data_IF_393823827952
#
_entry.id   IF_393823827952
#
_cell.length_a   1.000
_cell.length_b   1.000
_cell.length_c   1.000
_cell.angle_alpha   90.00
_cell.angle_beta   90.00
_cell.angle_gamma   90.00
#
_symmetry.space_group_name_H-M   'P 1'
#
loop_
_entity.id
_entity.type
_entity.pdbx_description
1 polymer ?
#
# COMPACT_ATOMS: atom_id res chain seq x y z
N UNK A 1 -2.50 -20.38 13.38
CA UNK A 1 -1.64 -20.27 14.81
C UNK A 1 -0.93 -18.76 14.44
N UNK A 2 -2.33 -17.62 14.42
CA UNK A 2 -1.11 -16.28 13.98
C UNK A 2 -0.26 -15.47 14.55
N UNK A 3 0.71 -15.69 14.47
CA UNK A 3 2.03 -15.40 15.01
C UNK A 3 1.90 -13.56 15.26
N UNK A 4 1.00 -12.69 16.18
CA UNK A 4 1.03 -11.86 16.63
C UNK A 4 2.25 -11.16 16.65
N UNK A 5 3.00 -11.25 15.49
CA UNK A 5 4.56 -10.13 15.67
C UNK A 5 3.83 -8.51 15.69
N UNK A 6 4.38 -8.47 17.23
CA UNK A 6 3.85 -6.45 17.18
C UNK A 6 5.10 -6.16 16.96
N UNK A 7 4.44 -5.15 15.76
CA UNK A 7 5.46 -4.69 15.31
C UNK A 7 5.60 -2.89 15.65
N UNK A 8 6.77 -2.43 15.81
CA UNK A 8 6.82 -1.50 16.90
C UNK A 8 6.40 -0.04 16.42
N UNK A 9 7.30 0.06 15.04
CA UNK A 9 6.73 1.10 14.28
C UNK A 9 5.68 1.01 13.25
N UNK A 10 5.15 0.17 13.23
CA UNK A 10 4.50 -0.19 12.28
C UNK A 10 2.29 -0.64 12.78
N UNK A 11 1.58 0.12 12.59
CA UNK A 11 0.36 0.43 13.46
C UNK A 11 -0.84 0.03 11.85
N UNK A 12 -1.88 0.02 11.91
CA UNK A 12 -3.05 -0.15 11.31
C UNK A 12 -3.73 1.38 11.55
N UNK A 13 -3.66 1.80 9.73
CA UNK A 13 -4.62 3.05 10.02
C UNK A 13 -6.27 3.34 9.89
N UNK A 14 -6.72 3.51 10.48
CA UNK A 14 -8.65 3.46 10.51
C UNK A 14 -9.00 4.39 9.79
N UNK A 15 -8.23 5.71 9.48
CA UNK A 15 -8.81 6.66 8.15
C UNK A 15 -8.50 5.99 6.59
N UNK A 16 -7.73 4.98 6.63
CA UNK A 16 -7.48 4.63 5.28
C UNK A 16 -8.43 3.18 4.96
N UNK A 17 -8.61 3.13 3.76
CA UNK A 17 -9.00 2.21 3.60
C UNK A 17 -8.44 0.61 3.27
N UNK A 18 -7.49 0.73 3.27
CA UNK A 18 -6.12 -0.46 3.20
C UNK A 18 -6.06 -1.22 4.61
N UNK A 19 -6.08 -2.10 4.36
CA UNK A 19 -5.84 -3.22 5.51
C UNK A 19 -4.49 -3.30 5.87
N UNK A 20 -3.41 -3.18 5.05
CA UNK A 20 -1.93 -3.33 5.72
C UNK A 20 -1.32 -2.47 6.38
N UNK A 21 0.11 -2.25 7.80
CA UNK A 21 0.17 -1.44 8.45
C UNK A 21 0.73 -0.40 7.60
N UNK A 22 0.56 0.77 8.69
CA UNK A 22 1.54 1.98 8.10
C UNK A 22 2.55 2.47 9.13
N UNK A 23 3.37 3.06 8.69
CA UNK A 23 4.49 3.91 9.62
C UNK A 23 3.54 4.46 10.57
N UNK A 24 3.31 4.81 12.02
CA UNK A 24 3.00 4.91 12.83
C UNK A 24 2.88 6.40 13.05
N UNK A 25 2.13 7.04 13.36
CA UNK A 25 2.08 8.21 12.79
C UNK A 25 2.18 9.64 11.46
N UNK A 26 2.39 8.67 10.50
CA UNK A 26 2.52 8.52 8.79
C UNK A 26 1.64 7.76 8.59
N UNK A 27 1.06 8.50 7.59
CA UNK A 27 0.43 8.26 6.07
C UNK A 27 1.42 7.38 5.08
N UNK A 28 1.82 6.84 5.05
CA UNK A 28 3.30 6.11 4.19
C UNK A 28 2.72 4.65 4.77
N UNK A 29 2.46 3.72 3.98
CA UNK A 29 2.48 2.31 4.16
C UNK A 29 3.77 1.60 4.31
N UNK A 30 3.69 0.91 4.73
CA UNK A 30 5.14 -0.52 4.89
C UNK A 30 5.30 -0.58 3.08
N UNK A 31 4.46 -0.89 2.31
CA UNK A 31 4.18 -1.58 0.70
C UNK A 31 5.05 -0.21 0.29
N UNK A 32 4.97 1.03 0.54
CA UNK A 32 5.38 2.65 -0.11
C UNK A 32 6.91 2.11 -0.07
N UNK A 33 7.27 2.02 1.37
CA UNK A 33 8.99 1.84 1.56
C UNK A 33 9.15 0.72 0.92
N UNK A 34 8.79 -0.66 1.37
CA UNK A 34 9.31 -1.71 0.28
C UNK A 34 9.58 -1.41 -1.09
N UNK A 35 8.62 -0.49 -1.87
CA UNK A 35 8.36 -0.63 -3.00
C UNK A 35 9.75 0.42 -3.76
N UNK A 36 10.00 1.12 -2.93
CA UNK A 36 11.07 1.72 -3.10
C UNK A 36 12.51 1.28 -3.15
N UNK A 37 12.67 0.22 -1.62
CA UNK A 37 13.48 -0.64 -1.89
C UNK A 37 13.89 -1.57 -2.81
N UNK A 38 12.40 -2.01 -3.31
CA UNK A 38 12.86 -3.01 -4.92
C UNK A 38 12.75 -2.15 -5.71
N UNK A 39 12.93 -0.91 -6.18
CA UNK A 39 12.61 -0.35 -7.38
C UNK A 39 13.89 -0.71 -8.33
N UNK A 40 13.05 -1.26 -9.88
CA UNK A 40 13.86 -1.72 -10.59
C UNK A 40 14.89 -0.95 -11.53
N UNK A 41 14.50 0.56 -11.61
CA UNK A 41 15.32 1.68 -11.99
C UNK A 41 15.98 2.19 -11.51
N UNK A 42 15.77 2.70 -9.50
CA UNK A 42 16.34 3.35 -9.02
C UNK A 42 16.10 2.95 -7.43
N UNK A 43 16.86 1.55 -7.08
CA UNK A 43 16.67 0.88 -5.91
C UNK A 43 17.30 1.89 -4.42
N UNK A 44 16.69 1.94 -3.85
CA UNK A 44 16.89 3.04 -2.54
C UNK A 44 17.36 1.83 -1.01
N UNK A 45 18.88 2.40 -0.40
CA UNK A 45 18.95 1.85 0.76
C UNK A 45 18.20 1.88 1.62
N UNK A 46 17.72 1.48 3.08
CA UNK A 46 16.97 1.67 4.31
C UNK A 46 17.78 2.89 4.60
N UNK A 47 18.51 3.44 4.64
CA UNK A 47 18.91 4.61 5.19
C UNK A 47 18.32 5.79 4.08
N UNK A 48 18.78 5.82 2.67
CA UNK A 48 18.37 6.77 2.03
C UNK A 48 16.53 6.90 2.06
N UNK A 49 15.98 5.91 2.19
CA UNK A 49 14.73 6.00 2.61
C UNK A 49 14.18 6.35 3.23
N UNK A 50 14.78 6.17 4.65
CA UNK A 50 14.58 6.77 5.83
C UNK A 50 15.00 8.51 5.79
N UNK A 51 15.91 8.96 4.95
CA UNK A 51 16.56 10.15 4.98
C UNK A 51 15.33 11.04 4.21
N UNK A 52 14.52 10.60 3.04
CA UNK A 52 13.93 11.09 1.47
C UNK A 52 12.62 11.01 2.18
N UNK A 53 12.13 10.34 3.20
CA UNK A 53 11.11 10.11 3.78
C UNK A 53 10.99 11.01 5.10
N UNK A 54 12.02 11.57 5.71
CA UNK A 54 12.32 11.81 6.87
C UNK A 54 11.43 10.72 8.07
N UNK A 55 12.32 9.35 8.14
CA UNK A 55 11.73 8.35 8.93
C UNK A 55 12.91 7.88 10.18
N UNK A 56 12.37 7.66 11.36
CA UNK A 56 13.65 6.66 12.02
C UNK A 56 13.83 5.47 10.80
N UNK A 57 14.99 5.14 10.51
CA UNK A 57 15.85 4.20 10.29
C UNK A 57 14.82 2.23 10.50
N UNK A 58 15.02 2.71 11.69
CA UNK A 58 14.50 1.51 12.33
C UNK A 58 13.00 0.91 11.90
N UNK A 59 12.35 1.91 11.46
CA UNK A 59 10.61 1.90 10.93
C UNK A 59 10.82 1.20 9.64
N UNK A 60 11.64 1.89 8.95
CA UNK A 60 12.02 1.83 7.66
C UNK A 60 12.74 0.13 7.37
N UNK A 61 13.35 -0.65 7.87
CA UNK A 61 14.02 -2.05 7.93
C UNK A 61 12.75 -2.81 9.13
N UNK A 62 11.93 -2.07 9.47
CA UNK A 62 10.40 -2.90 10.09
C UNK A 62 9.78 -3.51 8.89
N UNK A 63 9.18 -2.08 8.73
CA UNK A 63 8.11 -2.04 7.17
C UNK A 63 9.32 -3.52 6.25
N UNK A 64 10.26 -2.78 5.64
CA UNK A 64 10.62 -3.91 4.72
C UNK A 64 11.00 -5.46 5.09
N UNK A 65 11.11 -5.32 6.84
CA UNK A 65 10.92 -6.91 7.22
C UNK A 65 9.13 -7.72 7.11
N UNK A 66 8.58 -6.56 7.45
CA UNK A 66 6.77 -7.12 7.36
C UNK A 66 6.69 -7.12 5.78
N UNK A 67 7.15 -6.57 4.74
CA UNK A 67 6.51 -6.87 3.38
C UNK A 67 7.49 -8.00 3.17
N UNK A 68 8.51 -8.69 3.40
CA UNK A 68 9.11 -9.78 3.19
C UNK A 68 8.51 -11.22 3.56
N UNK A 69 7.58 -10.74 4.57
CA UNK A 69 6.69 -11.73 5.70
C UNK A 69 5.49 -12.13 3.93
N UNK A 70 5.41 -11.52 3.50
CA UNK A 70 4.19 -12.25 2.90
C UNK A 70 2.84 -11.71 3.14
N UNK A 71 2.75 -10.50 4.14
CA UNK A 71 1.39 -10.80 5.06
C UNK A 71 0.12 -10.58 4.26
N UNK A 72 -0.84 -11.44 4.92
CA UNK A 72 -2.20 -11.59 3.50
C UNK A 72 -2.69 -10.38 3.56
N UNK A 73 -2.73 -9.36 4.40
CA UNK A 73 -3.33 -7.93 4.32
C UNK A 73 -2.96 -6.94 2.68
N UNK A 74 -1.63 -7.44 2.83
CA UNK A 74 -1.11 -6.43 1.40
C UNK A 74 -1.38 -7.18 0.17
N UNK A 75 -1.75 -8.04 -0.33
CA UNK A 75 -2.74 -9.39 -0.84
C UNK A 75 -4.23 -8.96 -1.01
N UNK A 76 -4.93 -8.97 -0.06
CA UNK A 76 -6.19 -8.29 0.25
C UNK A 76 -6.01 -6.62 -0.35
N UNK A 77 -5.16 -6.06 -0.16
CA UNK A 77 -5.45 -4.33 -0.47
C UNK A 77 -5.25 -4.83 -1.94
N UNK A 78 -4.43 -5.06 -2.84
CA UNK A 78 -4.24 -5.33 -4.08
C UNK A 78 -5.31 -5.97 -4.93
N UNK A 79 -6.18 -6.82 -4.42
CA UNK A 79 -7.27 -7.67 -4.78
C UNK A 79 -8.31 -6.63 -4.69
N UNK A 80 -8.55 -5.70 -4.08
CA UNK A 80 -9.74 -4.61 -3.73
C UNK A 80 -9.48 -3.82 -4.78
N UNK A 81 -7.57 -2.89 -5.10
CA UNK A 81 -7.16 -2.15 -6.16
C UNK A 81 -7.53 -2.70 -7.22
N UNK A 82 -7.55 -4.00 -7.65
CA UNK A 82 -7.90 -4.78 -8.83
C UNK A 82 -8.79 -4.23 -9.14
N UNK A 83 -9.68 -5.05 -8.35
CA UNK A 83 -11.27 -4.58 -8.73
C UNK A 83 -12.28 -3.19 -9.05
N UNK A 84 -11.36 -2.20 -7.98
CA UNK A 84 -11.80 -0.95 -8.09
C UNK A 84 -11.43 -0.51 -9.45
N UNK A 85 -9.94 -0.62 -9.69
CA UNK A 85 -9.25 0.13 -11.47
C UNK A 85 -10.41 -0.71 -12.92
N UNK A 86 -10.70 -2.62 -12.54
CA UNK A 86 -11.42 -3.32 -12.99
C UNK A 86 -13.05 -2.37 -13.51
N UNK A 87 -13.53 -1.96 -12.38
CA UNK A 87 -14.86 -1.46 -11.95
C UNK A 87 -15.27 0.16 -12.88
N UNK A 88 -13.99 1.05 -12.71
CA UNK A 88 -13.88 1.90 -13.15
C UNK A 88 -13.44 2.23 -14.43
N UNK A 89 -13.02 0.99 -15.14
CA UNK A 89 -12.28 1.30 -16.48
C UNK A 89 -10.81 2.03 -16.51
N UNK A 90 -9.98 2.00 -14.82
CA UNK A 90 -8.35 2.40 -15.33
C UNK A 90 -7.77 1.25 -15.47
N UNK A 91 -8.23 0.47 -16.31
CA UNK A 91 -7.20 -0.61 -16.76
C UNK A 91 -7.25 -0.06 -18.34
N UNK A 92 -7.76 0.51 -18.84
CA UNK A 92 -8.51 0.45 -19.98
C UNK A 92 -7.03 1.38 -20.39
N UNK A 93 -6.48 0.71 -21.76
CA UNK A 93 -5.31 1.87 -22.19
C UNK A 93 -5.40 3.44 -22.94
N UNK A 94 -6.83 3.66 -22.97
CA UNK A 94 -7.40 4.62 -23.58
C UNK A 94 -7.34 5.65 -22.02
N UNK A 95 -7.50 5.51 -21.04
CA UNK A 95 -7.61 5.55 -19.91
C UNK A 95 -6.11 6.66 -19.57
N UNK A 96 -5.08 5.97 -20.30
CA UNK A 96 -3.66 6.85 -20.05
C UNK A 96 -3.53 7.75 -20.90
N UNK A 97 -4.70 7.77 -22.38
CA UNK A 97 -4.43 8.48 -23.64
C UNK A 97 -5.58 9.73 -23.19
N UNK A 98 -6.41 10.12 -21.66
CA UNK A 98 -7.12 11.04 -21.38
C UNK A 98 -8.76 10.71 -21.36
N UNK A 99 -8.91 9.47 -21.63
CA UNK A 99 -10.26 9.04 -21.61
C UNK A 99 -10.68 8.48 -19.79
N UNK A 100 -11.94 9.36 -19.85
CA UNK A 100 -12.89 9.40 -18.84
C UNK A 100 -12.90 8.17 -18.02
N UNK A 101 -12.20 8.12 -16.57
CA UNK A 101 -12.90 7.06 -15.22
C UNK A 101 -14.28 6.89 -15.39
N UNK A 102 -14.59 5.95 -14.58
CA UNK A 102 -16.45 5.92 -14.75
C UNK A 102 -16.14 6.26 -13.26
N UNK A 103 -17.42 7.13 -12.73
CA UNK A 103 -17.55 7.41 -11.79
C UNK A 103 -18.43 6.38 -11.13
N UNK A 104 -18.25 5.40 -10.01
CA UNK A 104 -18.84 4.71 -9.14
C UNK A 104 -20.08 5.55 -8.72
N UNK A 105 -21.28 4.47 -8.82
CA UNK A 105 -22.19 4.72 -8.42
C UNK A 105 -22.10 4.30 -6.54
N UNK A 106 -22.98 5.05 -5.55
CA UNK A 106 -22.69 4.48 -4.43
C UNK A 106 -23.28 3.06 -4.39
N UNK A 107 -24.16 2.35 -5.21
CA UNK A 107 -24.53 0.94 -5.25
C UNK A 107 -23.19 0.12 -5.78
N UNK A 108 -23.06 0.68 -6.76
CA UNK A 108 -21.47 -0.52 -7.14
C UNK A 108 -20.17 -0.21 -5.89
N UNK A 109 -19.96 0.88 -5.45
CA UNK A 109 -19.27 0.83 -4.26
C UNK A 109 -19.39 0.05 -3.82
N UNK A 110 -20.58 0.57 -3.48
CA UNK A 110 -21.18 -1.09 -1.74
C UNK A 110 -21.21 -2.49 -2.07
N UNK A 111 -21.08 -2.43 -3.37
CA UNK A 111 -20.93 -4.30 -4.10
C UNK A 111 -19.24 -4.46 -3.99
N UNK A 112 -18.62 -3.51 -4.10
CA UNK A 112 -17.46 -3.33 -4.35
C UNK A 112 -16.02 -3.65 -2.85
N UNK A 113 -16.99 -3.14 -1.73
CA UNK A 113 -16.76 -3.26 -0.58
C UNK A 113 -16.41 -1.94 0.06
N UNK A 114 -16.12 -0.52 -0.47
CA UNK A 114 -15.24 0.77 -0.91
C UNK A 114 -16.67 2.21 -0.67
#
# INVERSE_FOLDING_TARGET
MSTTTTWQHLAPNPKSKYTQLFIKGRRITARDVYGRFMSADEPMTPEEIAADYDLPLEAVKEAIAYCQTDPPEIRADWEQEERIMEATGMYDPDYKLGGKYKLLSPQERARLGI
#
